data_IF_962372993528
#
_entry.id   IF_962372993528
#
_cell.length_a   1.000
_cell.length_b   1.000
_cell.length_c   1.000
_cell.angle_alpha   90.00
_cell.angle_beta   90.00
_cell.angle_gamma   90.00
#
_symmetry.space_group_name_H-M   'P 1'
#
loop_
_entity.id
_entity.type
_entity.pdbx_description
1 polymer ?
#
# COMPACT_ATOMS: atom_id res chain seq x y z
N UNK A 1 -14.24 -0.14 9.93
CA UNK A 1 -12.62 -0.43 9.11
C UNK A 1 -12.21 0.50 9.09
N UNK A 2 -10.93 0.97 9.28
CA UNK A 2 -10.20 2.04 9.47
C UNK A 2 -9.67 2.07 8.25
N UNK A 3 -10.16 4.04 8.07
CA UNK A 3 -9.40 3.83 6.50
C UNK A 3 -8.98 5.19 6.57
N UNK A 4 -7.72 5.49 5.82
CA UNK A 4 -6.62 6.78 5.52
C UNK A 4 -6.55 7.08 4.21
N UNK A 5 -6.90 8.10 4.44
CA UNK A 5 -5.95 8.85 2.97
C UNK A 5 -3.98 9.14 3.31
N UNK A 6 -3.88 8.83 2.44
CA UNK A 6 -1.95 8.71 2.91
C UNK A 6 -1.85 9.43 1.27
N UNK A 7 -0.82 10.42 1.53
CA UNK A 7 -0.19 11.43 0.67
C UNK A 7 1.30 11.08 0.40
N UNK A 8 1.97 10.95 -0.58
CA UNK A 8 3.33 11.21 -0.72
C UNK A 8 3.62 11.81 -1.70
N UNK A 9 5.13 12.92 -1.41
CA UNK A 9 5.36 13.53 -2.54
C UNK A 9 6.35 12.64 -3.31
N UNK A 10 6.95 13.18 -4.13
CA UNK A 10 7.84 12.81 -5.34
C UNK A 10 8.99 12.06 -4.38
N UNK A 11 9.22 11.12 -5.07
CA UNK A 11 10.44 9.84 -4.44
C UNK A 11 10.21 9.22 -2.88
N UNK A 12 9.36 9.64 -2.04
CA UNK A 12 8.41 9.65 -0.89
C UNK A 12 8.01 8.12 -0.55
N UNK A 13 8.65 7.05 0.30
CA UNK A 13 8.00 5.64 0.57
C UNK A 13 8.04 5.53 1.71
N UNK A 14 7.11 4.77 2.11
CA UNK A 14 7.42 4.43 3.39
C UNK A 14 8.30 2.95 3.79
N UNK A 15 8.83 3.01 4.76
CA UNK A 15 9.92 1.90 5.26
C UNK A 15 8.86 0.32 5.10
N UNK A 16 9.91 -1.13 4.59
CA UNK A 16 9.32 -2.22 4.69
C UNK A 16 8.93 -2.18 5.88
N UNK A 17 7.45 -2.99 5.80
CA UNK A 17 6.85 -3.31 7.06
C UNK A 17 5.66 -4.51 6.84
N UNK A 18 5.31 -5.05 8.09
CA UNK A 18 4.06 -6.22 7.73
C UNK A 18 2.78 -5.72 8.72
N UNK A 19 2.08 -6.26 8.28
CA UNK A 19 0.62 -6.65 9.13
C UNK A 19 0.51 -7.53 9.66
N UNK A 20 0.39 -7.82 10.73
CA UNK A 20 0.46 -9.39 11.35
C UNK A 20 -0.80 -9.66 12.04
N UNK A 21 -1.56 -10.44 11.56
CA UNK A 21 -2.71 -11.38 12.12
C UNK A 21 -2.39 -12.97 11.91
N UNK A 22 -3.31 -13.63 12.86
CA UNK A 22 -3.13 -15.09 12.80
C UNK A 22 -4.44 -15.36 11.98
N UNK A 23 -5.25 -14.87 11.60
CA UNK A 23 -6.30 -15.23 10.83
C UNK A 23 -6.34 -13.92 10.09
N UNK A 24 -7.51 -13.73 8.75
CA UNK A 24 -7.97 -12.93 8.30
C UNK A 24 -6.69 -11.54 8.33
N UNK A 25 -7.03 -10.14 7.88
CA UNK A 25 -6.21 -9.36 8.53
C UNK A 25 -6.03 -8.59 6.76
N UNK A 26 -4.62 -7.63 6.96
CA UNK A 26 -4.26 -7.30 6.14
C UNK A 26 -4.45 -5.65 5.47
N UNK A 27 -4.21 -5.40 4.51
CA UNK A 27 -4.60 -4.28 3.85
C UNK A 27 -5.07 -4.21 2.65
N UNK A 28 -5.93 -2.94 2.29
CA UNK A 28 -5.97 -2.87 0.92
C UNK A 28 -5.70 -1.47 0.35
N UNK A 29 -5.19 -1.47 -0.52
CA UNK A 29 -4.71 -0.01 -1.17
C UNK A 29 -5.55 0.09 -2.53
N UNK A 30 -6.09 1.44 -2.47
CA UNK A 30 -6.65 2.02 -3.77
C UNK A 30 -6.08 3.36 -4.22
N UNK A 31 -5.40 3.52 -5.31
CA UNK A 31 -4.68 4.38 -5.79
C UNK A 31 -6.09 5.22 -6.19
N UNK A 32 -6.05 6.95 -5.67
CA UNK A 32 -6.59 7.52 -6.25
C UNK A 32 -6.48 9.25 -6.42
N UNK A 33 -4.97 8.89 -6.47
CA UNK A 33 -4.46 10.36 -7.56
C UNK A 33 -2.72 10.50 -7.87
N UNK A 34 -1.84 10.57 -9.11
CA UNK A 34 -0.77 10.78 -8.88
C UNK A 34 -0.27 8.96 -9.63
N UNK A 35 1.16 9.05 -9.33
CA UNK A 35 1.86 7.74 -9.83
C UNK A 35 2.29 7.16 -8.06
N UNK A 36 2.13 5.70 -7.70
CA UNK A 36 3.00 4.80 -7.01
C UNK A 36 2.92 3.74 -7.08
N UNK A 37 3.94 3.33 -6.74
CA UNK A 37 4.93 1.64 -6.61
C UNK A 37 4.02 1.41 -5.35
N UNK A 38 3.55 0.02 -5.49
CA UNK A 38 3.91 -1.12 -4.06
C UNK A 38 4.98 -2.44 -4.56
N UNK A 39 5.81 -2.42 -3.67
CA UNK A 39 6.71 -3.62 -3.82
C UNK A 39 6.42 -4.97 -2.86
N UNK A 40 5.92 -6.16 -2.83
CA UNK A 40 6.41 -7.25 -2.10
C UNK A 40 7.99 -7.53 -2.10
N UNK A 41 8.15 -7.90 -0.51
CA UNK A 41 9.73 -8.43 -0.42
C UNK A 41 9.85 -9.49 -1.47
N UNK A 42 10.91 -9.41 -2.28
CA UNK A 42 11.63 -10.09 -3.51
C UNK A 42 10.59 -10.12 -4.79
N UNK A 43 9.80 -9.82 -4.97
CA UNK A 43 8.98 -9.26 -6.09
C UNK A 43 9.76 -8.06 -6.81
N UNK A 44 9.17 -7.81 -8.18
CA UNK A 44 9.28 -5.96 -8.76
C UNK A 44 7.98 -5.83 -8.25
N UNK A 45 8.57 -4.33 -8.39
CA UNK A 45 7.47 -2.83 -7.78
C UNK A 45 6.33 -3.07 -9.09
N UNK A 46 4.99 -3.17 -8.47
CA UNK A 46 3.92 -2.62 -9.14
C UNK A 46 3.02 -1.38 -9.28
N UNK A 47 3.08 -0.47 -10.54
CA UNK A 47 3.00 0.39 -10.62
C UNK A 47 1.55 0.45 -10.01
N UNK A 48 1.06 1.47 -9.70
CA UNK A 48 -0.12 1.88 -9.11
C UNK A 48 -0.91 3.39 -10.23
N UNK A 49 -1.71 3.44 -10.79
CA UNK A 49 -2.51 4.20 -11.22
C UNK A 49 -3.71 4.71 -10.75
N UNK A 50 -4.42 5.54 -11.01
CA UNK A 50 -5.96 6.08 -10.01
C UNK A 50 -6.61 5.28 -10.55
N UNK A 51 -7.55 4.58 -9.54
CA UNK A 51 -8.81 3.08 -9.85
C UNK A 51 -7.81 1.82 -9.55
N UNK A 52 -6.33 1.54 -9.28
CA UNK A 52 -6.06 0.36 -9.48
C UNK A 52 -6.13 -0.18 -7.56
N UNK A 53 -6.74 -1.10 -7.47
CA UNK A 53 -6.79 -1.86 -6.64
C UNK A 53 -5.84 -2.58 -6.04
N UNK A 54 -5.04 -3.04 -4.90
CA UNK A 54 -4.27 -4.01 -4.68
C UNK A 54 -4.62 -4.98 -3.09
N UNK A 55 -4.66 -5.66 -2.98
CA UNK A 55 -5.09 -6.46 -1.87
C UNK A 55 -3.68 -7.13 -1.42
N UNK A 56 -3.31 -6.84 -0.10
CA UNK A 56 -2.03 -6.75 0.59
C UNK A 56 -2.27 -7.96 1.56
N UNK A 57 -2.23 -9.17 1.71
CA UNK A 57 -2.95 -10.52 2.40
C UNK A 57 -1.98 -10.04 3.76
N UNK A 58 -2.23 -10.20 5.62
CA UNK A 58 -1.50 -10.00 6.37
C UNK A 58 -0.28 -11.15 6.45
N UNK A 59 1.15 -10.85 7.12
CA UNK A 59 1.95 -10.92 6.61
C UNK A 59 2.68 -11.27 5.39
N UNK A 60 2.77 -10.31 4.63
CA UNK A 60 3.15 -10.18 3.21
C UNK A 60 4.10 -8.85 3.53
N UNK A 61 5.35 -8.94 3.94
CA UNK A 61 6.63 -7.59 3.91
C UNK A 61 6.35 -6.63 2.31
N UNK A 62 6.15 -5.69 2.97
CA UNK A 62 5.78 -4.72 1.43
C UNK A 62 6.60 -3.12 1.89
N UNK A 63 6.57 -2.71 0.74
CA UNK A 63 6.45 -0.75 1.01
C UNK A 63 5.29 -0.18 -0.13
N UNK A 64 4.91 0.89 -0.18
CA UNK A 64 4.54 1.43 -1.37
C UNK A 64 4.64 3.24 -1.32
N UNK A 65 4.97 3.76 -2.15
CA UNK A 65 5.19 4.90 -2.26
C UNK A 65 5.44 5.78 -3.88
N UNK A 66 5.33 7.31 -3.46
CA UNK A 66 5.14 8.06 -4.61
C UNK A 66 5.84 7.58 -5.70
N UNK A 67 6.13 7.62 -7.40
CA UNK A 67 7.17 7.62 -7.93
C UNK A 67 8.24 8.97 -8.03
N UNK A 68 9.73 8.78 -8.72
CA UNK A 68 10.08 9.55 -8.50
C UNK A 68 10.02 11.33 -9.10
N UNK A 69 9.43 11.00 -10.20
CA UNK A 69 8.73 12.37 -10.70
C UNK A 69 7.21 12.92 -10.51
N UNK A 70 6.55 12.01 -9.40
CA UNK A 70 5.57 12.22 -9.66
C UNK A 70 4.51 12.30 -8.29
N UNK A 71 3.95 13.34 -7.83
CA UNK A 71 2.96 12.73 -6.12
C UNK A 71 2.38 11.42 -6.28
N UNK A 72 1.54 11.34 -4.77
CA UNK A 72 0.79 10.34 -5.33
C UNK A 72 -0.12 9.87 -3.91
N UNK A 73 -1.11 9.44 -4.32
CA UNK A 73 -2.67 9.82 -3.24
C UNK A 73 -3.33 8.17 -3.27
N UNK A 74 -3.27 7.11 -1.94
CA UNK A 74 -4.11 6.31 -2.05
C UNK A 74 -4.91 6.11 -0.68
N UNK A 75 -5.95 5.43 -1.06
CA UNK A 75 -6.73 5.30 0.74
C UNK A 75 -6.03 3.48 0.97
N UNK A 76 -5.61 3.42 2.32
CA UNK A 76 -5.41 2.87 2.77
C UNK A 76 -6.34 2.52 3.71
N UNK A 77 -6.76 0.70 4.02
CA UNK A 77 -7.91 -0.18 4.55
C UNK A 77 -7.40 -0.94 5.22
N UNK A 78 -7.71 -0.88 6.34
CA UNK A 78 -6.89 -1.73 7.41
C UNK A 78 -8.09 -2.88 7.20
N UNK A 79 -7.64 -4.13 7.01
CA UNK A 79 -8.61 -5.51 6.73
C UNK A 79 -8.75 -5.96 8.85
N UNK A 80 -9.86 -6.17 9.02
CA UNK A 80 -9.92 -6.98 10.46
C UNK A 80 -9.55 -8.38 10.29
N UNK A 81 -8.52 -8.28 11.54
CA UNK A 81 -7.60 -10.07 11.72
C UNK A 81 -8.01 -9.81 12.80
N UNK A 82 -8.31 -11.52 13.32
CA UNK A 82 -7.84 -12.45 14.06
C UNK A 82 -6.48 -12.59 14.74
N UNK A 83 -6.20 -12.43 16.20
CA UNK A 83 -4.87 -12.14 16.46
C UNK A 83 -5.35 -13.65 17.74
#
# INVERSE_FOLDING_TARGET
>A
MPMYNVTFEPGCRNNWHIHHAKSGGGQILIAVGGRVFYQEEGKEPVEMLPGKVINIPAGVKHWHGAADDSFFSHIAIEVPGGN
#
